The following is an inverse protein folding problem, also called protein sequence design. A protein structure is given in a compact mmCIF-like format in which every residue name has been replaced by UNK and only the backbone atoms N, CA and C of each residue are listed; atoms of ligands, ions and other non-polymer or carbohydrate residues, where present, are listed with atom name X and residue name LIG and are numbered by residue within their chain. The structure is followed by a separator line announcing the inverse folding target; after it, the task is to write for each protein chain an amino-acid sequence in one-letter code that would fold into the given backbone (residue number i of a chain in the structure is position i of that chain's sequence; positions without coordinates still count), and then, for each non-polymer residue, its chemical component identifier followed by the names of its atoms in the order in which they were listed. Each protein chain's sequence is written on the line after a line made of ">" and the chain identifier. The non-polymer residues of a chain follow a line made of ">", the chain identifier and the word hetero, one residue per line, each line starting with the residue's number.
data_IF_714198339657
#
_entry.id   IF_714198339657
#
_cell.length_a   1.000
_cell.length_b   1.000
_cell.length_c   1.000
_cell.angle_alpha   90.00
_cell.angle_beta   90.00
_cell.angle_gamma   90.00
#
_symmetry.space_group_name_H-M   'P 1'
#
loop_
_entity.id
_entity.type
_entity.pdbx_description
1 polymer ?
#
# COMPACT_ATOMS: atom_id res chain seq x y z
N UNK A 1 -43.58 32.76 13.71
CA UNK A 1 -43.82 33.85 13.37
C UNK A 1 -42.83 34.28 12.21
N UNK A 2 -43.27 34.34 10.60
CA UNK A 2 -42.30 34.45 9.98
C UNK A 2 -41.06 33.97 9.17
N UNK A 3 -41.08 32.99 8.19
CA UNK A 3 -41.54 33.33 6.50
C UNK A 3 -40.18 33.62 6.12
N UNK A 4 -39.73 32.64 5.55
CA UNK A 4 -39.14 32.25 3.81
C UNK A 4 -37.95 33.78 3.08
N UNK A 5 -37.00 33.05 3.03
CA UNK A 5 -36.51 33.06 1.03
C UNK A 5 -35.90 32.18 0.46
N UNK A 6 -36.53 32.52 -0.84
CA UNK A 6 -36.15 31.39 -1.71
C UNK A 6 -35.84 32.60 -2.93
N UNK A 7 -34.82 32.00 -4.05
CA UNK A 7 -34.90 32.34 -5.03
C UNK A 7 -34.02 31.73 -5.87
N UNK A 8 -34.38 31.16 -6.46
CA UNK A 8 -33.62 30.52 -8.09
C UNK A 8 -33.16 31.43 -9.01
N UNK A 9 -32.36 30.99 -10.44
CA UNK A 9 -32.41 31.65 -11.73
C UNK A 9 -31.29 31.57 -11.41
N UNK A 10 -30.17 31.39 -12.85
CA UNK A 10 -30.67 30.81 -14.36
C UNK A 10 -29.78 31.43 -15.76
N UNK A 11 -29.99 30.74 -16.46
CA UNK A 11 -29.15 31.13 -17.47
C UNK A 11 -27.89 30.62 -18.22
N UNK A 12 -27.65 29.30 -18.99
CA UNK A 12 -26.75 29.00 -19.94
C UNK A 12 -26.56 29.92 -20.93
N UNK A 13 -25.32 31.00 -21.31
CA UNK A 13 -25.48 31.43 -23.27
C UNK A 13 -23.98 30.52 -23.75
N UNK A 14 -24.18 30.18 -24.93
CA UNK A 14 -23.58 29.39 -25.53
C UNK A 14 -22.08 30.17 -26.31
N UNK A 15 -21.32 30.03 -26.78
CA UNK A 15 -20.37 30.67 -27.66
C UNK A 15 -19.90 29.80 -28.52
N UNK A 16 -19.98 29.72 -29.57
CA UNK A 16 -19.61 28.85 -31.19
C UNK A 16 -19.02 29.54 -32.44
N UNK A 17 -18.67 29.66 -32.88
CA UNK A 17 -17.86 30.10 -34.50
C UNK A 17 -16.27 30.14 -34.41
N UNK A 18 -15.74 28.98 -35.23
CA UNK A 18 -15.09 28.67 -36.58
C UNK A 18 -14.12 28.88 -37.40
N UNK A 19 -13.46 28.58 -37.17
CA UNK A 19 -12.30 28.21 -38.50
C UNK A 19 -11.12 29.01 -38.75
N UNK A 20 -10.16 28.10 -39.46
CA UNK A 20 -8.73 29.25 -40.57
C UNK A 20 -8.04 28.21 -40.26
N UNK A 21 -7.97 27.19 -41.13
CA UNK A 21 -6.83 25.95 -41.67
C UNK A 21 -5.88 27.22 -42.65
N UNK A 22 -4.58 26.72 -42.38
CA UNK A 22 -3.62 26.64 -43.98
C UNK A 22 -2.93 25.36 -43.87
N UNK A 23 -2.22 24.95 -44.44
CA UNK A 23 -1.60 23.62 -45.32
C UNK A 23 -0.12 24.02 -45.32
N UNK A 24 1.15 23.65 -45.28
CA UNK A 24 2.09 24.01 -45.56
C UNK A 24 3.60 22.86 -44.81
N UNK A 25 3.70 22.23 -46.41
CA UNK A 25 5.59 21.16 -45.90
C UNK A 25 5.76 20.18 -45.09
N UNK A 26 5.81 18.82 -44.88
CA UNK A 26 6.25 18.37 -44.89
C UNK A 26 8.13 18.52 -44.74
N UNK A 27 9.09 18.79 -43.94
CA UNK A 27 9.90 18.14 -43.51
C UNK A 27 10.31 17.23 -42.75
N UNK A 28 11.20 15.85 -43.25
CA UNK A 28 11.34 14.95 -42.81
C UNK A 28 12.76 15.49 -42.47
N UNK A 29 13.50 15.16 -41.14
CA UNK A 29 15.13 14.66 -41.04
C UNK A 29 14.84 13.47 -40.07
N UNK A 30 16.50 13.24 -39.80
CA UNK A 30 17.19 11.77 -40.46
C UNK A 30 16.62 10.65 -39.62
N UNK A 31 16.94 9.40 -40.13
CA UNK A 31 16.90 8.09 -39.63
C UNK A 31 18.43 8.42 -38.81
N UNK A 32 19.02 7.28 -38.16
CA UNK A 32 20.13 6.99 -37.46
C UNK A 32 21.69 8.12 -37.12
N UNK A 33 21.68 7.63 -35.44
CA UNK A 33 22.55 7.58 -34.81
C UNK A 33 22.57 7.35 -33.10
N UNK A 34 22.92 6.16 -32.69
CA UNK A 34 23.43 5.85 -31.44
C UNK A 34 23.36 6.84 -30.05
N UNK A 35 22.33 6.71 -28.94
CA UNK A 35 23.13 6.13 -27.82
C UNK A 35 22.00 5.57 -27.07
N UNK A 36 21.24 4.49 -26.86
CA UNK A 36 20.27 3.88 -25.93
C UNK A 36 20.50 4.37 -24.51
N UNK A 37 19.77 5.37 -24.37
CA UNK A 37 19.21 5.67 -22.51
C UNK A 37 18.75 5.05 -21.92
N UNK A 38 19.39 3.53 -21.41
CA UNK A 38 18.50 2.90 -20.89
C UNK A 38 17.40 3.73 -20.00
N UNK A 39 16.18 3.32 -20.32
CA UNK A 39 15.25 4.36 -19.56
C UNK A 39 14.52 3.20 -18.31
N UNK A 40 15.32 3.12 -17.28
CA UNK A 40 14.83 1.90 -16.58
C UNK A 40 13.65 2.47 -15.65
N UNK A 41 12.56 2.01 -16.27
CA UNK A 41 11.48 1.11 -15.58
C UNK A 41 11.84 0.65 -14.19
N UNK A 42 11.48 1.16 -12.96
CA UNK A 42 12.03 0.14 -12.02
C UNK A 42 11.44 1.30 -10.53
N UNK A 43 10.82 2.07 -10.88
CA UNK A 43 10.25 2.63 -9.14
C UNK A 43 8.53 1.88 -9.10
N UNK A 44 8.36 0.43 -9.10
CA UNK A 44 7.06 0.03 -8.84
C UNK A 44 7.02 -1.01 -9.12
N UNK A 45 8.31 -1.95 -10.26
CA UNK A 45 7.97 -3.15 -10.00
C UNK A 45 9.15 -4.15 -9.81
N UNK A 46 8.12 -4.95 -9.27
CA UNK A 46 8.70 -5.91 -7.46
C UNK A 46 9.38 -6.92 -8.61
N UNK A 47 10.89 -7.11 -8.05
CA UNK A 47 11.39 -8.34 -8.45
C UNK A 47 10.79 -9.66 -7.62
N UNK A 48 11.00 -10.93 -8.31
CA UNK A 48 10.62 -12.41 -7.87
C UNK A 48 11.88 -12.75 -6.60
N UNK A 49 11.65 -13.52 -5.50
CA UNK A 49 11.89 -14.44 -4.74
C UNK A 49 13.15 -14.92 -4.82
N UNK A 50 13.60 -15.04 -5.26
CA UNK A 50 15.03 -16.27 -5.51
C UNK A 50 15.20 -16.98 -4.20
N UNK A 51 15.14 -18.17 -3.52
CA UNK A 51 15.63 -18.57 -2.49
C UNK A 51 16.71 -19.61 -3.35
N UNK A 52 18.14 -18.54 -2.49
CA UNK A 52 18.84 -18.48 -3.02
C UNK A 52 20.41 -18.46 -1.74
N UNK A 53 20.72 -18.55 -1.08
CA UNK A 53 22.27 -18.52 -0.33
C UNK A 53 22.90 -17.16 -0.19
N UNK A 54 22.90 -16.50 0.70
CA UNK A 54 24.04 -15.63 1.10
C UNK A 54 24.47 -14.57 1.88
N UNK A 55 24.55 -14.94 3.63
CA UNK A 55 24.93 -14.30 4.91
C UNK A 55 24.13 -13.15 5.02
N UNK A 56 23.31 -12.78 6.13
CA UNK A 56 24.19 -12.03 6.90
C UNK A 56 22.92 -11.21 8.24
N UNK A 57 21.84 -11.30 7.61
CA UNK A 57 21.29 -10.75 8.57
C UNK A 57 19.64 -11.85 8.18
N UNK A 58 18.55 -11.67 9.46
CA UNK A 58 17.66 -12.48 9.49
C UNK A 58 16.74 -11.13 8.94
N UNK A 59 16.21 -10.98 7.63
CA UNK A 59 15.43 -10.00 6.87
C UNK A 59 14.29 -10.38 7.48
N UNK A 60 13.44 -9.08 8.33
CA UNK A 60 12.14 -9.23 9.32
C UNK A 60 11.34 -9.48 7.92
N UNK A 61 11.07 -9.58 7.02
CA UNK A 61 10.58 -9.62 5.64
C UNK A 61 10.92 -11.39 5.34
N UNK A 62 10.31 -12.14 5.11
CA UNK A 62 10.46 -13.40 4.61
C UNK A 62 9.55 -13.48 3.75
N UNK A 63 8.70 -12.38 2.55
CA UNK A 63 7.89 -12.92 1.56
C UNK A 63 7.51 -11.61 1.24
N UNK A 64 6.69 -10.92 0.35
CA UNK A 64 6.18 -10.24 -0.33
C UNK A 64 4.70 -9.85 -0.03
N UNK A 65 4.12 -9.19 0.60
CA UNK A 65 2.40 -8.57 1.35
C UNK A 65 1.97 -8.17 -0.17
N UNK A 66 2.18 -7.88 -0.97
CA UNK A 66 1.51 -6.88 -1.92
C UNK A 66 1.60 -7.96 -3.29
N UNK A 67 2.71 -8.71 -3.52
CA UNK A 67 2.06 -9.78 -4.57
C UNK A 67 1.86 -10.51 -4.08
N UNK A 68 1.86 -11.17 -3.01
CA UNK A 68 1.60 -12.48 -2.45
C UNK A 68 2.48 -13.74 -2.62
N UNK A 69 3.51 -13.25 -2.52
CA UNK A 69 4.79 -14.20 -2.98
C UNK A 69 6.03 -14.33 -1.95
N UNK A 70 6.74 -15.55 -2.10
CA UNK A 70 8.02 -16.09 -1.09
C UNK A 70 7.33 -17.63 -0.22
N UNK A 71 6.05 -17.42 -0.15
CA UNK A 71 5.68 -18.40 0.81
C UNK A 71 4.91 -19.53 -0.27
N UNK A 72 4.55 -21.04 0.74
CA UNK A 72 4.48 -22.07 0.24
C UNK A 72 3.02 -21.96 -0.41
N UNK A 73 1.95 -22.99 -1.18
CA UNK A 73 1.02 -23.27 -1.23
C UNK A 73 0.47 -23.87 0.13
N UNK A 74 -1.22 -22.98 -0.28
CA UNK A 74 -1.85 -22.59 1.25
C UNK A 74 -1.06 -22.04 2.47
N UNK A 75 -0.33 -20.72 2.18
CA UNK A 75 0.21 -20.12 3.02
C UNK A 75 0.03 -18.48 2.53
N UNK A 76 -0.72 -17.71 3.42
CA UNK A 76 -0.71 -16.03 2.34
C UNK A 76 1.08 -15.07 3.89
N UNK A 77 1.23 -14.57 2.41
CA UNK A 77 2.31 -13.69 3.22
C UNK A 77 1.41 -12.46 3.79
N UNK A 78 1.86 -12.56 5.39
CA UNK A 78 1.21 -11.28 5.90
C UNK A 78 1.93 -10.37 6.80
N UNK A 79 1.96 -9.09 6.89
CA UNK A 79 2.60 -8.15 7.84
C UNK A 79 2.20 -8.66 9.57
N UNK A 80 3.39 -8.34 10.39
CA UNK A 80 3.36 -8.83 11.69
C UNK A 80 4.14 -7.69 12.58
N UNK A 81 3.92 -8.19 13.57
CA UNK A 81 4.63 -6.93 14.99
C UNK A 81 5.94 -8.43 14.81
N UNK A 82 6.85 -7.42 15.11
CA UNK A 82 8.33 -8.01 15.68
C UNK A 82 8.98 -7.62 17.14
N UNK A 83 8.95 -8.97 17.36
CA UNK A 83 9.63 -8.76 19.28
C UNK A 83 10.22 -7.31 19.36
N UNK A 84 11.54 -6.83 18.61
CA UNK A 84 11.82 -4.99 19.03
C UNK A 84 10.11 -4.16 18.89
N UNK A 85 9.35 -4.23 18.53
CA UNK A 85 8.44 -3.58 18.53
C UNK A 85 7.88 -2.72 16.89
N UNK A 86 9.24 -3.14 16.01
CA UNK A 86 9.02 -3.24 14.30
C UNK A 86 7.89 -3.89 14.03
N UNK A 87 7.88 -3.99 12.50
CA UNK A 87 6.97 -4.59 11.71
C UNK A 87 7.65 -5.29 10.73
N UNK A 88 7.38 -6.42 10.39
CA UNK A 88 8.25 -7.45 9.66
C UNK A 88 6.55 -7.87 8.73
N UNK A 89 6.96 -8.96 7.50
CA UNK A 89 6.46 -10.20 6.84
C UNK A 89 6.80 -11.22 7.19
N UNK A 90 5.55 -12.07 7.26
CA UNK A 90 5.54 -13.87 7.26
C UNK A 90 5.08 -14.48 6.25
N UNK A 91 4.78 -16.13 6.16
CA UNK A 91 4.17 -16.64 5.48
C UNK A 91 3.40 -17.46 6.65
N UNK A 92 1.71 -17.04 6.61
CA UNK A 92 1.07 -17.78 7.78
C UNK A 92 0.13 -18.44 7.13
N UNK A 93 0.43 -19.89 7.23
CA UNK A 93 -0.86 -21.13 7.07
C UNK A 93 -2.19 -20.51 7.45
N UNK A 94 -3.01 -21.19 6.55
CA UNK A 94 -4.69 -20.48 6.72
C UNK A 94 -5.31 -21.33 6.27
N UNK A 95 -6.45 -21.64 5.94
CA UNK A 95 -7.55 -22.37 5.60
C UNK A 95 -7.74 -21.54 3.61
N UNK A 96 -7.72 -20.40 4.18
CA UNK A 96 -8.04 -19.70 2.83
C UNK A 96 -7.44 -18.21 3.09
N UNK A 97 -7.30 -17.19 1.42
CA UNK A 97 -6.54 -16.14 1.80
C UNK A 97 -8.46 -15.04 1.97
N UNK A 98 -8.34 -14.24 2.74
CA UNK A 98 -9.30 -13.31 2.86
C UNK A 98 -9.73 -12.37 1.66
N UNK A 99 -8.59 -11.91 0.71
CA UNK A 99 -8.63 -11.16 -0.40
C UNK A 99 -8.76 -11.41 -1.67
N UNK A 100 -8.21 -12.72 -1.75
CA UNK A 100 -8.33 -13.98 -2.83
C UNK A 100 -10.13 -14.20 -2.86
N UNK A 101 -10.20 -14.99 -1.65
CA UNK A 101 -11.74 -15.74 -1.48
C UNK A 101 -11.73 -16.64 -2.18
N UNK A 102 -10.70 -17.61 -1.72
CA UNK A 102 -10.64 -18.99 -2.30
C UNK A 102 -11.76 -20.23 -1.74
N UNK A 103 -12.80 -19.36 -1.31
CA UNK A 103 -13.88 -20.80 -0.35
C UNK A 103 -14.97 -21.15 -1.26
N UNK A 104 -15.73 -22.35 -1.15
CA UNK A 104 -16.97 -23.28 -1.79
C UNK A 104 -17.51 -21.89 -1.98
N UNK A 105 -18.35 -22.67 -2.83
CA UNK A 105 -20.15 -21.17 -3.30
C UNK A 105 -20.79 -20.84 -2.11
N UNK A 106 -21.25 -19.75 -1.64
CA UNK A 106 -21.97 -19.53 -0.51
C UNK A 106 -21.14 -19.51 0.33
N UNK A 107 -19.38 -19.14 0.36
CA UNK A 107 -19.00 -19.23 1.33
C UNK A 107 -17.74 -18.17 1.27
N UNK A 108 -17.31 -17.67 2.28
CA UNK A 108 -16.21 -16.66 2.02
C UNK A 108 -14.89 -16.84 3.05
N UNK A 109 -14.38 -16.10 2.79
CA UNK A 109 -12.85 -16.22 3.64
C UNK A 109 -12.96 -15.19 4.91
N UNK A 110 -13.38 -15.43 6.09
CA UNK A 110 -12.67 -14.31 7.22
C UNK A 110 -11.91 -14.52 8.19
N UNK A 111 -11.82 -14.24 9.13
CA UNK A 111 -11.05 -14.00 10.66
C UNK A 111 -11.90 -14.83 11.17
N UNK A 112 -11.98 -15.92 11.86
CA UNK A 112 -12.98 -16.89 12.63
C UNK A 112 -12.40 -16.65 14.40
N UNK A 113 -12.55 -16.23 15.48
CA UNK A 113 -12.16 -16.23 16.39
C UNK A 113 -13.06 -17.20 17.19
N UNK A 114 -12.34 -18.27 18.15
CA UNK A 114 -12.87 -18.74 18.12
C UNK A 114 -12.84 -18.91 20.23
N UNK A 115 -13.85 -19.39 20.86
CA UNK A 115 -14.14 -19.25 22.65
C UNK A 115 -12.99 -19.54 22.91
N UNK A 116 -11.67 -20.14 22.85
CA UNK A 116 -10.44 -20.67 23.20
C UNK A 116 -9.37 -19.19 22.81
N UNK A 117 -9.72 -18.75 22.21
CA UNK A 117 -9.36 -16.99 22.15
C UNK A 117 -8.33 -16.97 20.79
N UNK A 118 -7.78 -18.29 20.15
CA UNK A 118 -7.33 -17.98 18.88
C UNK A 118 -8.14 -16.98 17.78
N UNK A 119 -7.48 -16.78 16.71
CA UNK A 119 -8.09 -16.03 15.59
C UNK A 119 -7.44 -16.84 14.33
N UNK A 120 -7.87 -17.06 13.63
CA UNK A 120 -7.42 -17.74 12.15
C UNK A 120 -8.35 -17.71 11.10
N UNK A 121 -8.03 -17.67 10.30
CA UNK A 121 -8.77 -17.41 8.66
C UNK A 121 -9.34 -18.54 8.20
N UNK A 122 -10.56 -18.88 8.29
CA UNK A 122 -11.53 -19.99 7.93
C UNK A 122 -12.64 -19.32 6.73
N UNK A 123 -13.07 -20.29 6.05
CA UNK A 123 -14.16 -20.00 5.76
C UNK A 123 -15.40 -20.66 6.24
N UNK A 124 -16.26 -19.27 5.85
CA UNK A 124 -17.56 -19.60 6.85
C UNK A 124 -18.77 -19.22 5.62
N UNK A 125 -19.63 -19.07 6.09
CA UNK A 125 -20.95 -18.45 5.53
C UNK A 125 -20.41 -17.30 5.23
N UNK A 126 -21.33 -16.69 3.43
CA UNK A 126 -20.80 -15.64 3.26
C UNK A 126 -21.94 -14.47 4.27
N UNK A 127 -21.69 -13.33 4.36
CA UNK A 127 -22.30 -12.07 4.91
C UNK A 127 -23.05 -11.40 3.75
N UNK A 128 -23.24 -10.45 4.07
CA UNK A 128 -24.58 -9.75 2.65
C UNK A 128 -24.09 -8.11 3.15
N UNK A 129 -23.64 -7.64 4.36
CA UNK A 129 -23.46 -6.38 4.07
C UNK A 129 -22.45 -5.86 3.49
N UNK A 130 -22.31 -5.43 2.97
CA UNK A 130 -21.69 -4.54 1.82
C UNK A 130 -20.68 -3.40 2.04
N UNK A 131 -19.54 -3.09 1.37
CA UNK A 131 -18.45 -2.18 1.86
C UNK A 131 -19.43 -0.89 2.40
N UNK A 132 -18.83 -0.12 3.76
CA UNK A 132 -19.01 0.75 4.21
C UNK A 132 -20.20 0.74 5.07
N UNK A 133 -21.31 -0.64 5.01
CA UNK A 133 -22.61 -0.79 5.58
C UNK A 133 -21.95 -1.54 7.20
N UNK A 134 -22.69 -1.21 7.84
CA UNK A 134 -22.94 -1.15 9.62
C UNK A 134 -23.01 -2.62 9.62
N UNK A 135 -21.76 -3.39 10.22
CA UNK A 135 -21.74 -4.97 10.84
C UNK A 135 -21.42 -4.89 12.14
N UNK A 136 -21.48 -6.44 12.41
CA UNK A 136 -21.13 -6.92 14.02
C UNK A 136 -19.99 -8.19 13.87
N UNK A 137 -19.65 -8.44 14.47
CA UNK A 137 -18.83 -9.79 15.05
C UNK A 137 -20.09 -10.73 16.14
N UNK A 138 -20.65 -11.10 15.08
CA UNK A 138 -21.16 -12.08 16.41
C UNK A 138 -21.08 -13.83 16.34
N UNK A 139 -21.20 -14.85 17.03
CA UNK A 139 -21.41 -16.42 17.59
C UNK A 139 -22.23 -16.92 16.26
N UNK A 140 -21.29 -17.71 15.69
CA UNK A 140 -22.01 -18.39 14.52
C UNK A 140 -20.94 -19.08 13.72
N UNK A 141 -21.03 -21.05 13.76
CA UNK A 141 -21.71 -21.41 14.58
C UNK A 141 -21.40 -21.39 16.17
N UNK A 142 -21.88 -22.20 17.30
CA UNK A 142 -21.52 -21.98 18.48
C UNK A 142 -19.78 -22.10 18.77
N UNK A 143 -19.42 -21.23 19.28
CA UNK A 143 -18.08 -21.45 19.78
C UNK A 143 -16.84 -20.56 19.01
N UNK A 144 -17.51 -19.66 17.58
CA UNK A 144 -17.04 -19.50 16.55
C UNK A 144 -17.40 -18.23 16.58
N UNK A 145 -16.87 -16.95 16.44
CA UNK A 145 -17.12 -15.86 16.22
C UNK A 145 -16.50 -14.81 14.77
N UNK A 146 -17.27 -14.49 14.23
CA UNK A 146 -16.54 -13.58 12.90
C UNK A 146 -18.11 -12.39 12.47
N UNK A 147 -17.89 -11.35 11.25
CA UNK A 147 -18.10 -10.37 11.07
C UNK A 147 -19.37 -11.00 9.54
N UNK A 148 -20.41 -10.24 10.05
CA UNK A 148 -21.68 -10.13 9.14
C UNK A 148 -21.04 -9.74 7.81
N UNK A 149 -20.11 -9.29 7.28
CA UNK A 149 -19.97 -8.77 5.67
C UNK A 149 -19.55 -9.22 4.75
N UNK A 150 -19.79 -9.33 3.52
CA UNK A 150 -19.79 -9.35 2.32
C UNK A 150 -18.38 -10.75 2.14
N UNK A 151 -18.38 -10.74 1.14
CA UNK A 151 -16.70 -11.61 0.82
C UNK A 151 -15.96 -10.48 0.19
N UNK A 152 -14.55 -10.79 0.60
CA UNK A 152 -13.33 -9.74 0.88
C UNK A 152 -14.12 -8.42 1.76
N UNK A 153 -14.73 -8.17 2.34
CA UNK A 153 -14.73 -7.36 3.68
C UNK A 153 -14.46 -7.71 4.68
N UNK A 154 -14.20 -6.90 6.03
CA UNK A 154 -13.89 -7.27 7.57
C UNK A 154 -14.80 -6.28 7.80
N UNK A 155 -14.92 -6.79 9.57
CA UNK A 155 -15.99 -5.71 10.19
C UNK A 155 -14.83 -4.90 10.95
N UNK A 156 -14.64 -3.61 10.61
CA UNK A 156 -13.66 -2.54 11.34
C UNK A 156 -14.44 -1.79 12.57
N UNK A 157 -13.61 -1.72 13.59
CA UNK A 157 -13.95 -0.08 14.25
C UNK A 157 -13.34 0.87 13.56
N UNK A 158 -14.38 2.16 13.91
CA UNK A 158 -13.84 3.35 13.57
C UNK A 158 -14.27 4.06 14.66
N UNK A 159 -13.63 5.31 14.69
CA UNK A 159 -13.94 6.78 15.32
C UNK A 159 -15.33 7.51 15.27
N UNK A 160 -16.20 7.68 15.34
CA UNK A 160 -17.16 8.38 15.22
C UNK A 160 -17.12 9.81 15.63
N UNK A 161 -17.31 10.77 14.21
CA UNK A 161 -17.63 12.27 14.63
C UNK A 161 -18.00 13.12 15.54
N UNK A 162 -19.17 12.38 15.93
CA UNK A 162 -19.65 12.58 17.62
C UNK A 162 -19.33 11.90 18.63
N UNK A 163 -18.06 11.31 18.73
CA UNK A 163 -17.69 10.68 19.78
C UNK A 163 -18.19 8.83 19.79
N UNK A 164 -16.98 8.16 19.96
CA UNK A 164 -17.73 6.48 20.20
C UNK A 164 -16.71 6.07 19.13
N UNK A 165 -17.53 4.87 18.87
CA UNK A 165 -17.20 3.29 17.90
C UNK A 165 -18.17 3.42 17.29
N UNK A 166 -17.82 2.90 15.69
CA UNK A 166 -19.06 2.43 15.00
C UNK A 166 -18.10 1.34 14.53
N UNK A 167 -18.74 0.30 13.81
CA UNK A 167 -18.28 -1.27 12.89
C UNK A 167 -18.88 -0.70 11.57
N UNK A 168 -17.69 -0.89 11.05
CA UNK A 168 -17.99 -1.00 9.07
C UNK A 168 -17.45 -2.05 8.83
N UNK A 169 -18.04 -2.14 7.49
CA UNK A 169 -17.61 -3.09 6.68
C UNK A 169 -16.10 -2.26 5.09
N UNK A 170 -15.34 -2.95 5.90
CA UNK A 170 -13.73 -2.57 5.19
C UNK A 170 -13.36 -3.65 4.17
N UNK A 171 -12.87 -3.07 3.14
CA UNK A 171 -12.48 -4.24 1.90
C UNK A 171 -10.99 -4.32 2.38
N UNK A 172 -10.88 -5.97 2.45
CA UNK A 172 -9.27 -6.39 3.10
C UNK A 172 -8.93 -6.47 1.90
N UNK A 173 -7.35 -6.24 1.70
CA UNK A 173 -6.70 -5.86 0.51
C UNK A 173 -4.93 -6.03 0.64
N UNK A 174 -4.26 -6.48 -0.17
CA UNK A 174 -2.68 -6.62 -0.08
C UNK A 174 -2.00 -5.59 -0.67
N UNK A 175 -2.71 -5.18 -1.69
CA UNK A 175 -2.32 -3.94 -2.39
C UNK A 175 -3.71 -2.49 -2.47
N UNK A 176 -2.98 -1.42 -3.08
CA UNK A 176 -3.61 -0.38 -3.11
C UNK A 176 -4.65 -0.01 -4.51
N UNK A 177 -4.28 -1.82 -5.29
CA UNK A 177 -5.00 -1.81 -6.56
C UNK A 177 -6.44 -2.27 -6.10
N UNK A 178 -6.44 -3.25 -4.65
CA UNK A 178 -7.32 -3.52 -4.16
C UNK A 178 -8.23 -2.78 -3.96
N UNK A 179 -8.25 -1.48 -3.90
CA UNK A 179 -9.12 -0.62 -3.13
C UNK A 179 -9.60 0.09 -4.25
N UNK A 180 -10.80 0.32 -3.65
CA UNK A 180 -12.23 1.27 -4.94
C UNK A 180 -11.16 2.75 -4.80
N UNK A 181 -10.88 2.75 -3.62
CA UNK A 181 -10.55 4.44 -3.21
C UNK A 181 -9.78 3.93 -2.21
N UNK A 182 -8.76 5.19 -1.95
CA UNK A 182 -7.59 5.13 -0.74
C UNK A 182 -6.88 3.83 -0.56
N UNK A 183 -5.90 4.08 0.29
CA UNK A 183 -4.81 3.28 0.43
C UNK A 183 -5.10 1.90 0.92
N UNK A 184 -4.35 0.80 0.59
CA UNK A 184 -3.93 -0.55 1.09
C UNK A 184 -3.29 -0.28 2.04
N UNK A 185 -3.11 0.40 3.36
CA UNK A 185 -2.33 0.82 4.13
C UNK A 185 -2.79 1.13 5.67
N UNK A 186 -4.35 0.44 5.84
CA UNK A 186 -5.22 0.10 7.55
C UNK A 186 -4.75 -0.95 8.35
N UNK A 187 -3.76 -1.12 9.02
CA UNK A 187 -3.92 -2.52 9.69
C UNK A 187 -4.22 -3.17 10.45
N UNK A 188 -5.33 -4.10 10.36
CA UNK A 188 -6.08 -4.83 11.25
C UNK A 188 -5.26 -4.95 12.40
N UNK A 189 -5.45 -4.94 13.41
CA UNK A 189 -5.27 -5.89 14.84
C UNK A 189 -5.91 -6.36 15.62
N UNK A 190 -5.99 -7.67 15.65
CA UNK A 190 -6.96 -9.00 15.62
C UNK A 190 -6.28 -9.84 16.55
N UNK A 191 -7.14 -9.57 17.51
CA UNK A 191 -6.78 -10.76 19.03
C UNK A 191 -6.26 -11.92 18.96
N UNK A 192 -5.71 -12.89 19.43
CA UNK A 192 -5.57 -14.17 19.06
C UNK A 192 -4.66 -14.95 17.99
N UNK A 193 -4.54 -13.78 17.45
CA UNK A 193 -3.11 -13.88 16.20
C UNK A 193 -2.36 -12.98 15.98
N UNK A 194 -0.95 -13.35 15.23
CA UNK A 194 0.47 -12.46 14.93
C UNK A 194 0.00 -11.97 13.45
N UNK A 195 -0.91 -12.49 12.62
CA UNK A 195 -1.24 -12.24 11.54
C UNK A 195 -1.60 -10.20 11.74
N UNK A 196 -0.94 -9.58 10.48
CA UNK A 196 -1.64 -8.11 10.56
C UNK A 196 -2.14 -7.64 9.23
N UNK A 197 -3.43 -8.10 8.53
CA UNK A 197 -3.91 -7.98 7.45
C UNK A 197 -4.68 -6.52 7.56
N UNK A 198 -4.42 -6.15 6.31
CA UNK A 198 -4.34 -4.85 5.92
C UNK A 198 -5.83 -4.54 4.93
N UNK A 199 -6.79 -3.26 5.23
CA UNK A 199 -7.92 -3.26 4.85
C UNK A 199 -7.60 -1.59 4.51
N UNK A 200 -8.09 -1.56 2.58
CA UNK A 200 -8.74 -0.18 2.63
C UNK A 200 -9.02 0.82 3.39
N UNK A 201 -8.56 2.28 3.76
CA UNK A 201 -8.30 3.11 4.35
C UNK A 201 -8.45 3.98 3.25
N UNK A 202 -8.21 5.75 4.34
CA UNK A 202 -7.85 6.99 3.92
C UNK A 202 -6.63 7.13 3.16
N UNK A 203 -6.71 7.54 1.91
CA UNK A 203 -5.33 8.11 1.40
C UNK A 203 -4.39 8.04 2.35
N UNK A 204 -3.10 7.37 2.28
CA UNK A 204 -1.49 8.11 3.27
C UNK A 204 -1.45 9.44 3.37
N UNK A 205 -1.13 9.95 4.31
CA UNK A 205 -0.73 10.90 3.95
C UNK A 205 0.58 11.83 3.68
N UNK A 206 -0.14 12.69 3.00
CA UNK A 206 1.40 12.89 1.83
C UNK A 206 2.72 13.82 2.98
N UNK A 207 3.42 13.53 2.60
CA UNK A 207 4.86 14.48 3.64
C UNK A 207 6.29 14.85 2.42
N UNK A 208 6.82 15.15 3.22
CA UNK A 208 8.39 15.69 2.47
C UNK A 208 9.46 14.91 2.99
N UNK A 209 9.92 14.12 2.20
CA UNK A 209 10.79 13.12 2.81
C UNK A 209 11.99 13.73 3.22
N UNK A 210 12.89 14.72 3.30
CA UNK A 210 13.84 15.19 3.08
C UNK A 210 13.58 16.12 5.21
N UNK A 211 12.36 17.04 5.33
CA UNK A 211 11.72 16.87 6.55
C UNK A 211 11.40 15.95 7.55
N UNK A 212 11.32 14.83 7.02
CA UNK A 212 10.41 13.59 7.79
C UNK A 212 9.07 13.78 8.70
N UNK A 213 8.34 14.81 8.36
CA UNK A 213 7.55 15.43 9.03
C UNK A 213 6.38 14.74 9.18
N UNK A 214 6.30 13.33 9.67
CA UNK A 214 5.24 12.48 9.78
C UNK A 214 5.26 11.73 11.57
N UNK A 215 4.09 12.02 11.90
CA UNK A 215 4.13 11.63 13.38
C UNK A 215 4.91 10.44 13.70
N UNK A 216 5.94 10.45 14.68
CA UNK A 216 6.26 9.09 15.55
C UNK A 216 5.50 8.12 16.03
N UNK A 217 5.25 6.48 15.04
CA UNK A 217 6.38 6.15 14.99
C UNK A 217 6.77 5.80 13.63
N UNK A 218 5.52 6.93 12.62
CA UNK A 218 5.85 6.96 10.78
C UNK A 218 7.05 7.62 10.44
N UNK A 219 7.46 7.01 9.41
CA UNK A 219 8.49 8.23 8.63
C UNK A 219 8.30 8.46 7.24
N UNK A 220 8.46 9.05 6.53
CA UNK A 220 8.30 9.92 5.10
C UNK A 220 9.17 9.09 3.69
N UNK A 221 8.26 8.50 3.07
CA UNK A 221 8.93 7.33 2.56
C UNK A 221 8.35 7.70 0.71
N UNK A 222 9.64 7.70 -0.23
CA UNK A 222 9.00 7.97 -1.32
C UNK A 222 7.90 6.71 -1.89
N UNK A 223 6.76 7.05 -2.75
CA UNK A 223 5.65 5.89 -3.00
C UNK A 223 5.30 6.25 -4.99
N UNK A 224 4.28 5.60 -5.29
CA UNK A 224 4.48 5.61 -6.47
C UNK A 224 3.81 7.14 -6.66
N UNK A 225 3.08 7.77 -6.17
CA UNK A 225 2.59 9.02 -6.40
C UNK A 225 3.33 10.48 -5.25
N UNK A 226 4.08 10.34 -4.97
CA UNK A 226 5.02 10.86 -4.14
C UNK A 226 5.15 10.34 -2.76
N UNK A 227 5.95 11.09 -1.96
CA UNK A 227 6.21 10.74 -0.63
C UNK A 227 5.17 10.67 0.45
N UNK A 228 4.78 9.86 1.40
CA UNK A 228 3.79 8.90 1.86
C UNK A 228 4.18 8.91 3.61
N UNK A 229 3.47 8.92 4.51
CA UNK A 229 3.88 8.78 5.81
C UNK A 229 3.51 6.83 5.85
N UNK A 230 4.43 6.08 6.39
CA UNK A 230 4.36 4.38 6.41
C UNK A 230 5.17 4.41 7.58
N UNK A 231 5.01 2.89 8.45
CA UNK A 231 5.53 2.75 9.20
C UNK A 231 7.59 2.48 9.26
N UNK A 232 8.04 2.95 10.08
CA UNK A 232 9.82 3.21 9.62
C UNK A 232 10.13 2.28 9.81
N UNK A 233 11.63 1.60 8.91
CA UNK A 233 12.27 0.64 8.75
C UNK A 233 13.41 0.63 9.18
N UNK A 234 14.03 -0.01 9.97
CA UNK A 234 15.33 0.15 10.26
C UNK A 234 16.56 -0.20 9.50
N UNK A 235 16.66 -0.49 8.27
CA UNK A 235 17.61 -1.10 7.27
C UNK A 235 18.68 0.14 7.32
N UNK A 236 19.72 -0.27 7.15
CA UNK A 236 20.65 0.73 7.28
C UNK A 236 21.09 0.79 5.60
N UNK A 237 21.91 1.98 5.35
CA UNK A 237 22.36 2.25 3.99
C UNK A 237 22.99 1.07 3.23
N UNK A 238 22.87 0.54 1.65
CA UNK A 238 23.33 -0.63 1.49
C UNK A 238 22.93 -2.06 1.79
N UNK A 239 21.91 -1.89 2.65
CA UNK A 239 21.51 -3.44 2.98
C UNK A 239 20.34 -3.80 1.92
N UNK A 240 20.00 -4.97 2.13
CA UNK A 240 19.06 -5.22 0.76
C UNK A 240 17.58 -5.26 0.80
N UNK A 241 16.59 -3.97 0.48
CA UNK A 241 15.23 -3.90 0.86
C UNK A 241 14.59 -4.31 -0.79
N UNK A 242 13.69 -4.52 -0.20
CA UNK A 242 12.35 -4.69 -1.19
C UNK A 242 11.01 -3.53 -1.13
N UNK A 243 11.22 -2.50 -0.21
CA UNK A 243 10.39 -1.29 0.08
C UNK A 243 11.20 -0.48 0.80
N UNK A 244 10.61 0.99 0.31
CA UNK A 244 11.07 1.78 0.51
C UNK A 244 10.84 2.27 2.58
N UNK A 245 9.95 1.98 2.90
CA UNK A 245 9.85 1.64 4.40
C UNK A 245 10.55 1.07 5.01
N UNK A 246 10.98 0.08 4.50
CA UNK A 246 11.87 -1.01 5.48
C UNK A 246 13.28 -0.29 5.93
N UNK A 247 13.81 0.86 4.75
CA UNK A 247 14.93 1.46 5.04
C UNK A 247 14.80 2.50 6.18
N UNK A 248 15.87 3.02 7.17
CA UNK A 248 16.17 3.96 7.88
C UNK A 248 15.21 5.26 7.54
N UNK A 249 14.02 6.22 7.58
CA UNK A 249 14.20 7.13 7.51
C UNK A 249 15.24 8.05 6.73
N UNK A 250 15.00 8.93 5.37
CA UNK A 250 15.83 9.55 4.82
C UNK A 250 16.78 8.54 3.48
N UNK A 251 16.30 7.13 3.44
CA UNK A 251 16.49 6.81 3.07
C UNK A 251 15.22 5.66 2.36
N UNK A 252 15.37 5.59 1.17
CA UNK A 252 15.02 4.75 0.40
C UNK A 252 15.09 3.20 -0.53
N UNK A 253 14.25 2.13 -0.60
CA UNK A 253 14.66 0.99 -1.47
C UNK A 253 14.87 1.57 -2.73
N UNK A 254 16.42 0.97 -3.39
CA UNK A 254 16.43 1.17 -5.10
C UNK A 254 16.70 0.08 -5.26
N UNK A 255 15.93 -0.32 -6.83
CA UNK A 255 15.84 -1.81 -7.83
C UNK A 255 17.17 -1.12 -8.66
N UNK A 256 17.97 -2.08 -8.97
CA UNK A 256 18.66 -2.17 -9.93
C UNK A 256 19.37 -3.38 -10.42
N UNK A 257 19.42 -3.83 -11.05
CA UNK A 257 19.41 -5.29 -11.74
C UNK A 257 18.55 -6.27 -10.90
N UNK A 258 17.77 -6.30 -10.63
CA UNK A 258 16.32 -7.20 -10.06
C UNK A 258 17.20 -7.09 -8.51
N UNK A 259 17.93 -6.65 -8.16
CA UNK A 259 18.35 -6.18 -6.65
C UNK A 259 17.82 -4.81 -6.01
N UNK A 260 17.08 -4.53 -4.62
CA UNK A 260 16.83 -3.51 -4.08
C UNK A 260 18.35 -3.33 -2.84
N UNK A 261 18.76 -2.18 -2.32
CA UNK A 261 19.54 -1.80 -1.86
C UNK A 261 18.88 -0.48 -1.00
N UNK A 262 19.01 0.08 0.40
CA UNK A 262 18.43 1.04 0.77
C UNK A 262 19.81 1.93 0.30
N UNK A 263 18.93 3.07 0.00
CA UNK A 263 20.15 4.23 -0.51
C UNK A 263 19.35 5.52 -0.12
N UNK A 264 20.41 6.41 0.53
CA UNK A 264 19.92 7.96 1.05
C UNK A 264 19.42 8.56 -0.11
N UNK A 265 18.46 9.68 0.77
CA UNK A 265 18.14 10.13 -0.66
C UNK A 265 18.19 11.48 -0.74
N UNK A 266 18.47 12.44 -1.81
CA UNK A 266 19.08 13.45 -2.23
C UNK A 266 18.06 14.27 -2.68
N UNK A 267 18.09 15.37 -2.88
CA UNK A 267 17.49 16.42 -4.11
C UNK A 267 17.73 17.06 -5.36
N UNK A 268 17.24 16.17 -6.40
CA UNK A 268 17.36 15.78 -7.51
C UNK A 268 17.05 17.18 -8.40
N UNK A 269 17.16 18.02 -9.25
CA UNK A 269 18.72 17.52 -10.11
C UNK A 269 20.35 18.02 -9.12
N UNK A 270 19.49 18.53 -8.29
CA UNK A 270 20.59 19.57 -7.32
C UNK A 270 20.23 20.12 -6.15
N UNK A 271 20.73 19.48 -4.50
CA UNK A 271 20.46 20.35 -4.02
C UNK A 271 20.99 19.76 -2.51
N UNK A 272 20.28 20.04 -1.41
CA UNK A 272 20.41 19.75 -0.15
C UNK A 272 19.34 19.21 0.21
N UNK A 273 19.32 17.27 0.90
CA UNK A 273 21.05 16.63 1.12
C UNK A 273 21.59 16.31 -0.74
N UNK A 274 22.61 16.56 -0.56
CA UNK A 274 23.23 16.11 -1.71
C UNK A 274 23.82 14.87 -1.23
N UNK A 275 23.90 14.16 -2.45
CA UNK A 275 25.40 12.39 -2.99
C UNK A 275 26.41 12.80 -1.90
N UNK A 276 26.72 12.02 -1.14
CA UNK A 276 27.96 11.70 -0.11
C UNK A 276 28.94 11.24 -1.43
N UNK A 277 28.80 10.52 -2.26
CA UNK A 277 28.70 9.68 -3.52
C UNK A 277 28.04 9.06 -4.23
N UNK A 278 28.85 8.65 -5.31
CA UNK A 278 27.80 9.02 -6.52
C UNK A 278 26.88 10.22 -7.32
N UNK A 279 25.64 9.78 -8.20
CA UNK A 279 25.01 10.59 -8.55
C UNK A 279 23.87 10.73 -8.13
N UNK A 280 22.74 11.48 -7.82
CA UNK A 280 21.25 11.60 -7.54
C UNK A 280 20.45 11.36 -8.44
N UNK A 281 20.13 10.51 -8.83
CA UNK A 281 19.08 9.58 -9.76
C UNK A 281 17.56 10.18 -9.38
N UNK A 282 16.97 11.02 -10.03
CA UNK A 282 15.14 11.29 -9.70
C UNK A 282 14.43 9.95 -9.38
N UNK A 283 13.34 9.60 -8.31
CA UNK A 283 12.91 9.21 -8.18
C UNK A 283 11.19 9.17 -8.95
N UNK A 284 10.62 8.22 -9.96
CA UNK A 284 9.72 8.45 -10.56
C UNK A 284 8.56 8.95 -9.55
N UNK A 285 7.71 10.49 -10.33
CA UNK A 285 6.75 10.71 -9.64
C UNK A 285 7.12 11.09 -7.97
N UNK A 286 8.09 11.36 -7.51
CA UNK A 286 8.42 12.14 -6.15
C UNK A 286 9.34 13.31 -6.23
N UNK A 287 8.97 14.18 -7.54
CA UNK A 287 8.78 15.64 -7.56
C UNK A 287 10.46 15.85 -7.62
N UNK A 288 10.93 16.62 -6.84
CA UNK A 288 12.90 16.81 -6.65
C UNK A 288 13.56 16.23 -5.60
N UNK A 289 12.43 14.62 -5.20
CA UNK A 289 13.30 13.76 -4.51
C UNK A 289 13.99 12.42 -5.30
N UNK A 290 15.12 12.32 -5.12
CA UNK A 290 16.23 11.54 -5.69
C UNK A 290 16.92 10.52 -4.90
N UNK A 291 16.97 9.48 -5.06
CA UNK A 291 18.68 8.70 -4.48
C UNK A 291 19.90 8.67 -4.99
N UNK A 292 20.10 8.26 -3.93
CA UNK A 292 21.93 8.10 -3.66
C UNK A 292 22.34 7.02 -4.87
N UNK A 293 22.39 7.21 -5.91
CA UNK A 293 23.65 5.80 -6.86
C UNK A 293 24.75 5.46 -6.92
N UNK A 294 25.42 4.67 -7.33
CA UNK A 294 27.08 4.59 -7.27
C UNK A 294 26.96 4.72 -8.70
#
# INVERSE_FOLDING_TARGET
>A
MAARLVLLGGALLMGLWVAGCDDGETLKPPADAGTTVDSGVDAGDSGTVDPGDGGGGRSDFTCNVVKQDGCAAGQSCLYTDLTDGGTGSRCFEGACDPVRQGCASGQRCTYVRSDAGDTQRQCVAAGTAAEGAPCTLAEAPPGQTYDTCAAGLYCKDEALSGGGTGFFCRKLCHATSDCASGDCNTVLRLAGTQELPLVCGPPSSPCNAFSQDCESPLGCYPASNGPVCAGSGTLAEGAACEFSNQCSPGSTCVVSGGTGNCRTLCRFPSGSPACASGSCRAITNNGDVGACVP
#
